data_IF_451255587727
#
_entry.id   IF_451255587727
#
_cell.length_a   1.000
_cell.length_b   1.000
_cell.length_c   1.000
_cell.angle_alpha   90.00
_cell.angle_beta   90.00
_cell.angle_gamma   90.00
#
_symmetry.space_group_name_H-M   'P 1'
#
loop_
_entity.id
_entity.type
_entity.pdbx_description
1 polymer ?
#
# COMPACT_ATOMS: atom_id res chain seq x y z
N UNK A 1 -6.36 -12.16 18.95
CA UNK A 1 -7.54 -11.87 17.97
C UNK A 1 -7.14 -12.26 16.88
N UNK A 2 -8.54 -12.30 15.81
CA UNK A 2 -8.27 -13.17 14.44
C UNK A 2 -7.60 -12.32 13.89
N UNK A 3 -6.49 -12.76 13.14
CA UNK A 3 -5.92 -12.58 11.70
C UNK A 3 -6.35 -11.94 10.49
N UNK A 4 -7.75 -12.22 10.55
CA UNK A 4 -8.56 -11.31 10.14
C UNK A 4 -9.55 -10.12 9.60
N UNK A 5 -9.68 -9.96 11.48
CA UNK A 5 -9.74 -8.80 11.90
C UNK A 5 -9.13 -7.89 12.02
N UNK A 6 -7.78 -7.93 12.58
CA UNK A 6 -6.60 -7.65 12.03
C UNK A 6 -6.90 -6.86 10.79
N UNK A 7 -6.80 -7.43 9.94
CA UNK A 7 -6.59 -6.58 8.25
C UNK A 7 -7.46 -5.80 8.25
N UNK A 8 -9.29 -6.55 8.72
CA UNK A 8 -10.52 -5.55 9.05
C UNK A 8 -10.34 -3.99 9.18
N UNK A 9 -9.47 -4.09 10.97
CA UNK A 9 -9.44 -2.88 11.39
C UNK A 9 -8.68 -2.16 10.38
N UNK A 10 -7.03 -2.45 9.76
CA UNK A 10 -6.34 -1.66 8.94
C UNK A 10 -7.06 -1.11 7.61
N UNK A 11 -7.70 -1.97 7.72
CA UNK A 11 -8.64 -1.70 5.89
C UNK A 11 -9.68 -0.19 6.38
N UNK A 12 -10.65 -0.95 7.44
CA UNK A 12 -10.85 0.31 8.18
C UNK A 12 -10.36 1.71 8.35
N UNK A 13 -9.04 1.27 9.01
CA UNK A 13 -8.37 2.39 9.40
C UNK A 13 -7.59 3.49 7.87
N UNK A 14 -7.24 2.56 7.34
CA UNK A 14 -7.23 3.17 5.81
C UNK A 14 -8.12 4.30 5.06
N UNK A 15 -9.33 3.86 5.23
CA UNK A 15 -10.78 4.45 4.74
C UNK A 15 -11.19 5.20 5.52
N UNK A 16 -10.73 5.97 6.80
CA UNK A 16 -10.95 6.67 7.83
C UNK A 16 -9.94 8.23 7.04
N UNK A 17 -8.33 7.61 6.76
CA UNK A 17 -7.49 8.33 6.92
C UNK A 17 -7.73 9.23 5.28
N UNK A 18 -8.22 8.06 4.45
CA UNK A 18 -8.54 8.77 3.07
C UNK A 18 -9.62 9.95 3.05
N UNK A 19 -10.99 9.24 4.12
CA UNK A 19 -11.84 10.61 3.76
C UNK A 19 -11.21 11.87 4.59
N UNK A 20 -10.98 11.50 6.19
CA UNK A 20 -10.01 12.98 6.21
C UNK A 20 -9.21 13.76 5.24
N UNK A 21 -8.72 12.86 4.21
CA UNK A 21 -7.86 13.98 3.30
C UNK A 21 -9.07 14.43 1.95
N UNK A 22 -10.21 14.04 2.33
CA UNK A 22 -11.17 14.53 1.41
C UNK A 22 -10.97 13.90 -0.31
N UNK A 23 -10.48 12.14 0.14
CA UNK A 23 -10.37 11.33 -0.88
C UNK A 23 -11.59 10.57 -1.00
N UNK A 24 -12.29 10.31 -2.13
CA UNK A 24 -12.84 9.47 -2.46
C UNK A 24 -12.43 7.99 -1.90
N UNK A 25 -13.12 6.86 -1.47
CA UNK A 25 -12.84 5.72 -1.37
C UNK A 25 -13.93 4.61 -1.96
N UNK A 26 -13.22 3.85 -2.74
CA UNK A 26 -14.09 2.18 -3.87
C UNK A 26 -13.23 1.23 -2.93
N UNK A 27 -14.40 0.14 -2.55
CA UNK A 27 -14.16 -1.42 -1.76
C UNK A 27 -14.50 -2.23 -3.46
N UNK A 28 -13.49 -3.35 -3.88
CA UNK A 28 -13.62 -4.10 -4.75
C UNK A 28 -14.89 -4.80 -4.11
N UNK A 29 -15.64 -5.66 -5.20
CA UNK A 29 -16.63 -6.67 -4.85
C UNK A 29 -15.79 -8.02 -4.62
N UNK A 30 -15.91 -8.54 -3.65
CA UNK A 30 -15.18 -10.17 -3.55
C UNK A 30 -12.93 -9.46 -3.02
N UNK A 31 -12.54 -11.19 -2.59
CA UNK A 31 -11.18 -11.01 -2.16
C UNK A 31 -10.60 -11.47 -3.46
N UNK A 32 -10.64 -11.51 -4.43
CA UNK A 32 -10.07 -12.12 -5.54
C UNK A 32 -8.88 -11.35 -6.28
N UNK A 33 -9.17 -9.89 -6.09
CA UNK A 33 -8.37 -9.05 -6.44
C UNK A 33 -7.09 -8.31 -5.79
N UNK A 34 -5.82 -8.23 -6.27
CA UNK A 34 -5.09 -8.07 -5.69
C UNK A 34 -4.23 -6.55 -4.81
N UNK A 35 -5.26 -6.30 -4.49
CA UNK A 35 -5.56 -4.48 -3.84
C UNK A 35 -7.16 -4.92 -2.70
N UNK A 36 -6.51 -4.39 -1.84
CA UNK A 36 -7.87 -4.12 -0.99
C UNK A 36 -8.92 -2.98 -1.04
N UNK A 37 -8.18 -1.63 -2.00
CA UNK A 37 -9.29 -0.67 -1.92
C UNK A 37 -8.27 0.34 -3.08
N UNK A 38 -9.16 0.77 -3.31
CA UNK A 38 -8.84 2.14 -4.34
C UNK A 38 -9.77 3.83 -3.71
N UNK A 39 -8.20 4.67 -4.01
CA UNK A 39 -8.83 5.84 -3.09
C UNK A 39 -9.05 6.70 -4.86
N UNK A 40 -9.95 7.81 -4.56
CA UNK A 40 -10.41 8.57 -5.75
C UNK A 40 -9.37 9.67 -5.24
N UNK A 41 -8.37 10.28 -5.76
CA UNK A 41 -7.81 11.29 -6.07
C UNK A 41 -7.75 12.30 -7.30
N UNK A 42 -8.57 13.93 -7.13
CA UNK A 42 -8.46 14.66 -8.01
C UNK A 42 -9.20 13.36 -9.27
N UNK A 43 -9.96 12.81 -9.31
CA UNK A 43 -10.11 11.87 -10.20
C UNK A 43 -9.78 10.63 -10.86
N UNK A 44 -8.00 11.11 -10.06
CA UNK A 44 -7.02 9.71 -10.59
C UNK A 44 -7.55 8.72 -9.76
N UNK A 45 -8.11 7.36 -10.03
CA UNK A 45 -8.03 6.28 -9.22
C UNK A 45 -6.58 5.87 -8.74
N UNK A 46 -6.71 5.05 -7.61
CA UNK A 46 -4.85 5.12 -6.76
C UNK A 46 -5.45 3.50 -6.13
N UNK A 47 -4.95 2.13 -6.98
CA UNK A 47 -4.89 0.93 -6.28
C UNK A 47 -4.13 0.91 -5.01
N UNK A 48 -4.96 0.18 -3.51
CA UNK A 48 -3.95 0.68 -2.48
C UNK A 48 -4.27 -1.07 -1.98
N UNK A 49 -3.03 -1.73 -1.47
CA UNK A 49 -3.26 -2.49 -1.25
C UNK A 49 -3.03 -2.49 0.64
N UNK A 50 -3.73 -2.93 1.78
CA UNK A 50 -3.37 -2.75 3.05
C UNK A 50 -2.92 -3.44 3.47
N UNK A 51 -2.38 -3.49 4.29
CA UNK A 51 -0.95 -4.58 5.42
C UNK A 51 -1.41 -4.07 7.09
N UNK A 52 -1.81 -5.32 7.91
CA UNK A 52 -1.25 -5.17 9.22
C UNK A 52 -0.07 -5.60 9.52
N UNK A 53 1.04 -4.49 10.38
CA UNK A 53 2.63 -4.71 10.69
C UNK A 53 2.04 -5.05 12.34
N UNK A 54 2.72 -6.42 12.66
CA UNK A 54 3.06 -6.97 14.18
C UNK A 54 4.51 -6.42 14.75
N UNK A 55 4.69 -6.35 16.05
CA UNK A 55 5.09 -6.17 16.71
C UNK A 55 5.99 -7.50 17.18
N UNK A 56 7.27 -7.56 16.32
CA UNK A 56 8.33 -8.01 16.93
C UNK A 56 8.85 -8.00 18.07
N UNK A 57 8.73 -9.32 18.71
CA UNK A 57 9.05 -8.49 20.78
C UNK A 57 10.29 -8.58 20.63
N UNK A 58 11.05 -9.71 19.99
CA UNK A 58 12.80 -9.97 20.09
C UNK A 58 13.58 -8.32 19.51
N UNK A 59 13.12 -8.09 18.31
CA UNK A 59 13.95 -6.98 17.68
C UNK A 59 13.13 -5.61 18.42
N UNK A 60 11.72 -5.20 18.94
CA UNK A 60 11.56 -4.29 19.69
C UNK A 60 10.80 -3.30 17.93
N UNK A 61 10.72 -4.20 17.06
CA UNK A 61 10.48 -3.19 15.64
C UNK A 61 9.31 -3.67 15.41
N UNK A 62 8.02 -3.03 14.69
CA UNK A 62 7.11 -3.51 13.96
C UNK A 62 7.49 -3.94 11.74
N UNK A 63 7.33 -5.17 12.04
CA UNK A 63 7.33 -6.21 10.73
C UNK A 63 6.28 -6.54 10.26
N UNK A 64 6.34 -6.38 8.57
CA UNK A 64 5.33 -6.75 7.80
C UNK A 64 5.57 -7.83 6.52
N UNK A 65 4.90 -8.72 6.43
CA UNK A 65 5.24 -9.65 4.90
C UNK A 65 4.85 -8.89 3.90
N UNK A 66 5.92 -8.75 2.57
CA UNK A 66 5.42 -8.03 1.72
C UNK A 66 5.12 -8.82 0.44
N UNK A 67 4.81 -10.29 0.81
CA UNK A 67 3.85 -11.54 -0.07
C UNK A 67 2.56 -11.91 0.15
N UNK A 68 2.32 -12.21 -1.07
CA UNK A 68 0.84 -12.44 -0.70
C UNK A 68 0.89 -14.59 -0.40
N UNK A 69 0.06 -14.36 0.40
CA UNK A 69 0.16 -15.65 1.18
C UNK A 69 -1.23 -16.02 0.84
N UNK A 70 -1.21 -17.00 0.04
CA UNK A 70 -2.40 -17.72 -0.56
C UNK A 70 -1.80 -19.26 0.05
N UNK A 71 -3.22 -19.36 1.02
CA UNK A 71 -3.15 -20.77 1.80
C UNK A 71 -4.21 -21.89 1.25
N UNK A 72 -3.95 -22.63 0.94
CA UNK A 72 -4.91 -23.82 0.29
C UNK A 72 -4.46 -24.95 1.44
N UNK A 73 -6.10 -25.84 1.70
CA UNK A 73 -5.73 -26.69 2.45
C UNK A 73 -4.55 -27.38 2.83
N UNK A 74 -3.99 -28.08 1.87
CA UNK A 74 -2.37 -28.80 0.99
C UNK A 74 -1.38 -28.06 1.29
N UNK A 75 -1.45 -26.54 0.87
CA UNK A 75 -0.04 -26.28 0.39
C UNK A 75 -0.18 -24.53 0.21
N UNK A 76 0.68 -24.16 1.63
CA UNK A 76 0.76 -22.57 1.46
C UNK A 76 1.77 -22.41 0.45
N UNK A 77 1.38 -21.29 -0.80
CA UNK A 77 1.81 -20.89 -1.95
C UNK A 77 2.23 -19.04 -1.18
N UNK A 78 3.16 -18.48 -1.65
CA UNK A 78 4.03 -17.20 -1.10
C UNK A 78 4.60 -17.27 -2.66
N UNK A 79 3.71 -16.18 -2.76
CA UNK A 79 3.55 -15.32 -4.85
C UNK A 79 3.82 -13.63 -3.94
N UNK A 80 4.66 -13.39 -4.79
CA UNK A 80 5.53 -11.53 -5.07
C UNK A 80 4.42 -11.17 -5.65
N UNK A 81 3.93 -10.08 -4.85
CA UNK A 81 3.66 -8.74 -6.34
C UNK A 81 4.23 -8.32 -7.34
N UNK A 82 3.30 -8.04 -8.36
CA UNK A 82 3.93 -7.68 -9.62
C UNK A 82 3.75 -6.12 -9.44
N UNK A 83 4.51 -5.26 -10.13
CA UNK A 83 4.10 -3.88 -10.05
C UNK A 83 3.04 -3.39 -10.81
N UNK A 84 1.86 -4.27 -11.42
CA UNK A 84 0.93 -3.87 -11.97
C UNK A 84 -0.27 -4.17 -11.10
N UNK A 85 -0.04 -5.06 -9.95
CA UNK A 85 -1.25 -5.43 -8.88
C UNK A 85 -1.72 -4.16 -8.23
N UNK A 86 -0.89 -3.37 -7.27
CA UNK A 86 -1.03 -1.87 -6.90
C UNK A 86 -0.52 -0.80 -7.03
N UNK A 87 -0.53 0.49 -6.53
CA UNK A 87 0.22 1.25 -6.84
C UNK A 87 1.01 1.56 -5.87
N UNK A 88 0.13 1.47 -4.22
CA UNK A 88 0.70 1.88 -3.13
C UNK A 88 0.13 0.69 -1.91
N UNK A 89 1.37 0.12 -0.89
CA UNK A 89 1.05 -0.63 0.27
C UNK A 89 1.10 0.49 1.45
N UNK A 90 -0.25 0.15 1.79
CA UNK A 90 -0.66 0.68 3.22
C UNK A 90 0.22 -0.13 4.10
N UNK A 91 0.57 0.21 5.22
CA UNK A 91 1.74 -0.91 6.44
C UNK A 91 1.10 0.04 7.19
N UNK A 92 0.09 -0.41 8.72
CA UNK A 92 -0.99 0.02 9.33
C UNK A 92 -0.35 -0.51 11.02
N UNK A 93 -0.10 0.18 11.57
CA UNK A 93 0.56 -0.06 13.16
C UNK A 93 -0.45 0.53 13.71
N UNK A 94 -1.14 -0.50 14.53
CA UNK A 94 -2.40 0.36 14.89
C UNK A 94 -2.03 0.47 16.48
N UNK A 95 -1.33 0.32 17.52
CA UNK A 95 -0.93 0.82 18.74
C UNK A 95 -0.46 2.12 19.18
N UNK A 96 0.33 2.45 17.09
CA UNK A 96 0.56 4.32 17.36
C UNK A 96 -0.37 4.75 16.39
N UNK A 97 -1.56 4.51 15.61
CA UNK A 97 -2.76 4.98 14.26
C UNK A 97 -1.95 5.60 13.36
N UNK A 98 -0.62 4.56 13.21
CA UNK A 98 -0.04 5.75 11.92
C UNK A 98 0.21 3.95 10.69
N UNK A 99 0.09 5.00 9.62
CA UNK A 99 0.91 3.98 7.94
C UNK A 99 2.22 4.67 7.79
N UNK A 100 2.51 3.74 7.25
CA UNK A 100 3.72 3.58 6.03
C UNK A 100 3.00 3.70 4.96
N UNK A 101 3.11 4.35 4.07
CA UNK A 101 3.17 4.71 2.49
C UNK A 101 3.90 4.18 1.50
N UNK A 102 3.99 2.87 0.82
CA UNK A 102 4.96 2.37 0.05
C UNK A 102 4.63 2.45 -1.33
N UNK A 103 5.21 3.18 -2.07
CA UNK A 103 5.36 2.79 -3.68
C UNK A 103 5.70 1.52 -3.97
N UNK A 104 4.35 0.45 -4.95
CA UNK A 104 4.67 -0.96 -5.14
C UNK A 104 5.92 -0.96 -5.67
N UNK A 105 6.70 -0.62 -6.48
CA UNK A 105 7.85 -0.78 -6.58
C UNK A 105 9.20 -0.76 -5.50
N UNK A 106 8.69 0.04 -4.23
CA UNK A 106 9.86 -0.08 -3.11
C UNK A 106 9.56 -0.68 -2.43
N UNK A 107 7.68 -1.33 -2.54
CA UNK A 107 7.59 -2.27 -1.46
C UNK A 107 7.74 -3.48 -1.90
N UNK A 108 7.96 -4.11 -3.06
CA UNK A 108 8.23 -5.61 -3.92
C UNK A 108 9.50 -5.53 -3.93
N UNK A 109 10.97 -4.51 -3.47
CA UNK A 109 11.92 -4.53 -3.42
C UNK A 109 12.89 -5.34 -2.50
N UNK A 110 12.10 -5.10 -1.16
CA UNK A 110 12.68 -5.86 0.10
C UNK A 110 12.10 -7.42 -0.72
N UNK A 111 12.79 -8.10 0.40
CA UNK A 111 13.16 -9.59 0.30
C UNK A 111 11.47 -10.44 0.57
N UNK A 112 11.45 -10.33 1.75
CA UNK A 112 11.13 -11.07 2.79
C UNK A 112 9.91 -10.14 3.54
N UNK A 113 10.83 -9.39 4.36
CA UNK A 113 10.00 -8.53 5.53
C UNK A 113 10.31 -6.90 5.19
N UNK A 114 9.63 -6.30 5.95
CA UNK A 114 9.72 -4.77 5.79
C UNK A 114 9.83 -4.63 7.43
N UNK A 115 11.10 -4.13 8.03
CA UNK A 115 11.25 -3.47 9.19
C UNK A 115 10.66 -2.10 9.77
N UNK A 116 10.29 -1.44 10.57
CA UNK A 116 9.28 -0.36 10.70
C UNK A 116 10.01 0.39 11.84
N UNK A 117 10.61 1.01 12.12
CA UNK A 117 11.26 1.25 13.24
C UNK A 117 11.02 2.75 13.98
N UNK A 118 9.89 2.93 15.18
CA UNK A 118 9.17 3.49 15.60
C UNK A 118 10.23 4.32 16.70
N UNK A 119 11.38 2.86 17.87
CA UNK A 119 11.48 3.37 18.43
C UNK A 119 13.10 4.24 18.29
N UNK A 120 13.56 5.27 19.03
CA UNK A 120 14.71 6.15 19.39
C UNK A 120 15.68 5.44 19.66
N UNK A 121 16.32 4.52 18.40
CA UNK A 121 17.57 3.77 18.59
C UNK A 121 18.65 4.72 17.76
N UNK A 122 19.87 4.53 18.74
CA UNK A 122 20.65 5.21 18.11
C UNK A 122 21.31 4.92 16.44
N UNK A 123 20.86 3.72 15.71
CA UNK A 123 21.17 3.24 15.08
C UNK A 123 20.79 4.39 13.83
N UNK A 124 21.44 4.20 12.48
CA UNK A 124 20.83 5.06 11.40
C UNK A 124 19.45 3.97 11.27
N UNK A 125 18.47 4.84 10.77
CA UNK A 125 17.04 5.01 10.23
C UNK A 125 17.22 3.84 9.27
N UNK A 126 16.31 2.73 9.27
CA UNK A 126 15.92 2.34 8.10
C UNK A 126 15.40 3.05 6.68
N UNK A 127 15.46 2.31 5.41
CA UNK A 127 15.25 3.26 4.06
C UNK A 127 13.87 3.29 4.15
N UNK A 128 13.02 2.04 5.28
CA UNK A 128 11.16 2.26 5.63
C UNK A 128 11.07 3.68 6.21
N UNK A 129 11.86 4.44 7.29
CA UNK A 129 11.49 5.11 7.76
C UNK A 129 10.94 6.87 6.58
N UNK A 130 11.75 6.68 6.06
CA UNK A 130 10.81 8.01 4.64
C UNK A 130 9.50 7.75 4.41
N UNK A 131 9.00 6.92 4.24
CA UNK A 131 7.77 6.41 3.78
C UNK A 131 6.39 6.15 5.11
N UNK A 132 7.03 7.27 6.21
CA UNK A 132 6.33 6.93 6.93
C UNK A 132 5.73 8.28 7.37
N UNK A 133 3.81 8.21 7.15
CA UNK A 133 2.97 9.19 6.94
C UNK A 133 3.05 9.52 5.43
N UNK A 134 3.56 9.34 4.85
CA UNK A 134 4.23 9.40 3.51
C UNK A 134 2.92 10.02 2.51
N UNK A 135 1.55 10.57 2.60
CA UNK A 135 0.36 10.61 2.03
C UNK A 135 0.99 11.70 0.87
N UNK A 136 1.51 12.22 0.99
CA UNK A 136 1.78 12.90 -0.44
C UNK A 136 2.65 12.52 -1.59
N UNK A 137 2.75 11.33 -1.21
CA UNK A 137 3.57 10.59 -2.71
C UNK A 137 2.22 10.01 -3.17
N UNK A 138 0.86 9.41 -2.48
CA UNK A 138 -0.10 9.14 -3.66
C UNK A 138 -1.09 10.51 -4.19
N UNK A 139 -0.63 11.63 -3.41
CA UNK A 139 -1.17 12.77 -4.03
C UNK A 139 0.08 13.41 -5.46
N UNK A 140 1.59 13.16 -5.44
CA UNK A 140 2.29 13.35 -6.35
C UNK A 140 1.61 12.38 -7.68
N UNK A 141 1.53 11.16 -7.30
CA UNK A 141 1.21 10.19 -8.00
C UNK A 141 -0.02 10.07 -8.98
N UNK A 142 -0.95 10.85 -8.31
CA UNK A 142 -2.38 11.14 -9.38
C UNK A 142 -2.29 12.03 -9.74
N UNK A 143 -1.29 13.14 -9.58
CA UNK A 143 -0.94 14.42 -10.84
C UNK A 143 -0.04 13.72 -11.80
N UNK A 144 0.98 12.94 -11.26
CA UNK A 144 1.73 12.40 -13.00
C UNK A 144 0.89 11.31 -13.45
N UNK A 145 -0.28 10.67 -13.20
CA UNK A 145 -1.24 10.08 -14.12
C UNK A 145 -2.02 10.61 -14.89
N UNK A 146 -2.44 11.47 -13.70
CA UNK A 146 -3.36 12.82 -14.98
C UNK A 146 -2.99 13.25 -16.01
N UNK A 147 -1.62 13.60 -16.17
CA UNK A 147 -0.67 14.23 -16.96
C UNK A 147 0.15 13.29 -18.15
N UNK A 148 -0.13 11.92 -17.85
CA UNK A 148 0.32 11.10 -18.74
C UNK A 148 -0.82 10.79 -19.60
N UNK A 149 -2.31 10.44 -19.21
CA UNK A 149 -3.36 10.52 -19.48
C UNK A 149 -3.82 11.39 -20.35
N UNK A 150 -3.69 12.65 -20.15
CA UNK A 150 -3.66 14.24 -20.65
C UNK A 150 -2.44 14.21 -21.78
N UNK A 151 -1.63 13.70 -22.43
CA UNK A 151 -0.57 13.52 -23.80
C UNK A 151 -1.66 13.31 -24.64
N UNK A 152 -1.52 14.14 -25.91
CA UNK A 152 -2.19 13.51 -26.83
C UNK A 152 -1.72 13.06 -27.86
N UNK A 153 -2.60 11.84 -27.79
CA UNK A 153 -1.71 10.33 -29.04
C UNK A 153 -2.45 11.64 -30.47
N UNK A 154 -1.28 11.94 -31.08
CA UNK A 154 -0.86 12.29 -32.59
C UNK A 154 -2.20 11.21 -33.52
N UNK A 155 -3.07 12.05 -33.50
CA UNK A 155 -3.76 11.53 -34.43
C UNK A 155 -3.09 11.41 -35.80
N UNK A 156 -2.59 10.83 -36.38
CA UNK A 156 -1.59 10.62 -37.92
C UNK A 156 -2.89 11.10 -38.20
N UNK A 157 -2.72 12.16 -39.25
CA UNK A 157 -3.58 12.20 -40.73
C UNK A 157 -3.48 11.30 -41.50
N UNK A 158 -4.21 10.46 -41.98
CA UNK A 158 -4.67 9.93 -43.37
C UNK A 158 -5.05 10.46 -44.05
N UNK A 159 -3.96 11.34 -44.71
CA UNK A 159 -4.45 11.93 -46.03
C UNK A 159 -5.21 11.01 -46.95
N UNK A 160 -6.33 11.69 -47.90
CA UNK A 160 -6.96 11.28 -48.61
C UNK A 160 -6.33 11.10 -49.83
#
# INVERSE_FOLDING_TARGET
MDTKLKGDIAEQAAVLHALKRGWGVLKPFGDRLPYDLAFDVEGTLIKIQVKYAWLDEPSGNYVVDNRRTKTNRRLMLREAYKLSDFDFALVYIEKLDLFYVFPVDVFIDYGSEVHLVEAEKRQRKPRSAQYREAWELILQASVAKESCIRSPVQLGEAGF
#
